data_IF_733376830146
#
_entry.id   IF_733376830146
#
_cell.length_a   1.000
_cell.length_b   1.000
_cell.length_c   1.000
_cell.angle_alpha   90.00
_cell.angle_beta   90.00
_cell.angle_gamma   90.00
#
_symmetry.space_group_name_H-M   'P 1'
#
loop_
_entity.id
_entity.type
_entity.pdbx_description
1 polymer ?
#
# COMPACT_ATOMS: atom_id res chain seq x y z
N UNK A 1 -5.83 8.47 26.61
CA UNK A 1 -4.69 8.36 25.72
C UNK A 1 -3.25 7.52 27.02
N UNK A 2 -3.01 6.56 26.22
CA UNK A 2 -2.29 5.56 27.13
C UNK A 2 -1.11 6.12 27.29
N UNK A 3 -0.49 6.81 26.04
CA UNK A 3 1.24 7.34 26.21
C UNK A 3 2.03 7.64 27.34
N UNK A 4 1.07 8.70 27.84
CA UNK A 4 1.46 9.36 29.03
C UNK A 4 2.24 8.64 30.62
N UNK A 5 1.38 7.57 30.45
CA UNK A 5 1.33 6.22 31.94
C UNK A 5 2.92 5.58 31.47
N UNK A 6 3.23 5.59 30.05
CA UNK A 6 4.63 5.25 30.08
C UNK A 6 5.62 5.86 30.46
N UNK A 7 5.65 7.44 30.07
CA UNK A 7 6.75 8.08 30.18
C UNK A 7 6.73 8.07 31.90
N UNK A 8 5.72 8.02 32.48
CA UNK A 8 5.30 8.13 34.17
C UNK A 8 5.83 7.41 34.76
N UNK A 9 6.32 6.40 34.18
CA UNK A 9 7.12 4.98 35.16
C UNK A 9 8.41 5.45 35.81
N UNK A 10 8.77 5.64 37.20
CA UNK A 10 9.79 5.17 37.84
C UNK A 10 11.15 4.42 36.96
N UNK A 11 12.30 5.39 37.30
CA UNK A 11 13.59 4.86 37.13
C UNK A 11 13.66 3.59 37.62
N UNK A 12 12.71 2.84 38.38
CA UNK A 12 13.05 1.82 39.74
C UNK A 12 11.62 0.65 38.89
N UNK A 13 10.83 0.90 38.03
CA UNK A 13 10.13 -0.05 37.31
C UNK A 13 10.91 -0.81 36.27
N UNK A 14 10.52 -2.00 36.26
CA UNK A 14 10.81 -2.78 35.01
C UNK A 14 10.38 -2.05 33.78
N UNK A 15 11.32 -2.23 32.59
CA UNK A 15 11.24 -1.62 31.48
C UNK A 15 9.74 -2.51 30.79
N UNK A 16 8.71 -1.94 30.13
CA UNK A 16 7.64 -2.66 29.24
C UNK A 16 8.63 -2.92 28.20
N UNK A 17 9.03 -4.29 27.50
CA UNK A 17 9.11 -4.55 26.36
C UNK A 17 8.42 -4.66 24.66
N UNK A 18 8.49 -4.29 23.89
CA UNK A 18 7.19 -5.18 22.83
C UNK A 18 8.20 -5.70 22.15
N UNK A 19 8.00 -6.98 21.71
CA UNK A 19 8.87 -7.78 20.58
C UNK A 19 7.85 -8.06 19.44
N UNK A 20 8.37 -7.60 18.44
CA UNK A 20 6.89 -7.90 17.34
C UNK A 20 8.37 -8.77 16.12
N UNK A 21 7.73 -9.58 15.05
CA UNK A 21 8.47 -10.50 14.24
C UNK A 21 8.26 -9.73 12.86
N UNK A 22 8.94 -9.94 12.09
CA UNK A 22 9.06 -9.59 10.53
C UNK A 22 8.46 -9.91 10.05
N UNK A 23 7.25 -9.53 9.22
CA UNK A 23 6.21 -10.23 8.80
C UNK A 23 6.57 -11.49 7.83
N UNK A 24 7.88 -11.12 6.89
CA UNK A 24 8.37 -11.92 5.85
C UNK A 24 9.72 -12.53 5.56
N UNK A 25 10.29 -11.88 6.30
CA UNK A 25 11.57 -12.84 7.18
C UNK A 25 12.04 -12.94 8.05
N UNK A 26 12.18 -14.93 8.02
CA UNK A 26 12.01 -15.55 9.42
C UNK A 26 13.58 -15.44 9.84
N UNK A 27 14.45 -14.98 9.45
CA UNK A 27 15.53 -14.82 9.74
C UNK A 27 16.02 -14.33 11.32
N UNK A 28 15.33 -13.61 11.57
CA UNK A 28 14.95 -12.92 12.96
C UNK A 28 13.79 -13.65 14.18
N UNK A 29 14.52 -14.65 14.10
CA UNK A 29 13.49 -16.10 15.09
C UNK A 29 13.48 -15.57 16.94
N UNK A 30 14.45 -14.56 17.03
CA UNK A 30 14.22 -13.70 18.30
C UNK A 30 13.27 -12.52 18.34
N UNK A 31 12.69 -12.23 17.32
CA UNK A 31 11.85 -11.02 16.91
C UNK A 31 12.77 -9.75 17.65
N UNK A 32 11.92 -8.61 16.86
CA UNK A 32 12.63 -7.34 17.72
C UNK A 32 12.35 -6.73 18.43
N UNK A 33 13.17 -5.87 19.56
CA UNK A 33 12.35 -5.05 20.35
C UNK A 33 13.11 -3.37 20.56
N UNK A 34 12.77 -2.85 21.10
CA UNK A 34 13.47 -1.57 21.11
C UNK A 34 13.47 -0.84 22.54
N UNK A 35 14.01 -0.75 23.43
CA UNK A 35 13.60 -0.18 24.72
C UNK A 35 13.92 1.16 24.90
N UNK A 36 14.42 1.71 24.12
CA UNK A 36 14.28 3.41 23.92
C UNK A 36 12.67 3.61 22.68
N UNK A 37 12.17 3.14 21.88
CA UNK A 37 11.52 3.07 20.87
C UNK A 37 10.46 2.20 21.39
N UNK A 38 9.91 1.45 22.46
CA UNK A 38 9.07 0.36 22.94
C UNK A 38 7.74 0.76 22.52
N UNK A 39 7.05 2.15 22.80
CA UNK A 39 5.76 2.26 22.35
C UNK A 39 5.57 2.90 20.77
N UNK A 40 6.70 3.25 20.04
CA UNK A 40 6.57 3.85 18.60
C UNK A 40 6.55 2.33 18.20
N UNK A 41 7.60 1.58 18.48
CA UNK A 41 7.67 0.16 18.04
C UNK A 41 5.79 -0.81 17.90
N UNK A 42 5.75 -0.34 18.81
CA UNK A 42 4.88 -1.30 19.37
C UNK A 42 3.45 -0.36 17.93
N UNK A 43 3.13 0.23 18.37
CA UNK A 43 2.49 1.84 17.24
C UNK A 43 2.76 1.31 15.96
N UNK A 44 3.58 1.36 15.36
CA UNK A 44 4.24 0.90 14.13
C UNK A 44 3.71 -0.39 13.63
N UNK A 45 3.89 -1.08 14.90
CA UNK A 45 3.87 -2.79 14.37
C UNK A 45 2.29 -2.74 14.09
N UNK A 46 1.24 -2.66 14.95
CA UNK A 46 -0.21 -2.51 15.19
C UNK A 46 -0.43 -1.55 13.76
N UNK A 47 -0.29 -0.53 13.35
CA UNK A 47 -0.77 0.01 12.46
C UNK A 47 -0.23 -0.71 10.71
N UNK A 48 1.06 -1.87 10.67
CA UNK A 48 1.32 -2.18 10.15
C UNK A 48 -0.10 -3.09 9.61
N UNK A 49 -0.01 -3.99 10.60
CA UNK A 49 -1.20 -5.13 10.76
C UNK A 49 -2.65 -4.62 10.70
N UNK A 50 -2.80 -3.37 11.04
CA UNK A 50 -4.20 -2.99 10.58
C UNK A 50 -3.97 -2.79 9.15
N UNK A 51 -2.99 -2.40 8.67
CA UNK A 51 -3.59 -1.91 7.19
C UNK A 51 -3.17 -3.83 6.51
N UNK A 52 -2.13 -4.49 6.91
CA UNK A 52 -2.19 -5.96 6.29
C UNK A 52 -3.53 -6.62 6.23
N UNK A 53 -4.62 -6.66 7.58
CA UNK A 53 -5.67 -6.98 7.63
C UNK A 53 -6.91 -6.37 6.84
N UNK A 54 -6.83 -4.97 6.65
CA UNK A 54 -7.37 -4.65 5.61
C UNK A 54 -7.46 -4.92 4.34
N UNK A 55 -6.08 -5.09 4.30
CA UNK A 55 -5.86 -5.54 2.55
C UNK A 55 -6.31 -7.40 2.55
N UNK A 56 -6.02 -7.97 3.31
CA UNK A 56 -6.99 -8.93 3.13
C UNK A 56 -8.16 -9.25 3.04
N UNK A 57 -9.02 -8.51 3.86
CA UNK A 57 -10.53 -8.21 4.20
C UNK A 57 -10.60 -7.81 2.41
N UNK A 58 -9.52 -6.95 2.00
CA UNK A 58 -10.02 -6.41 0.52
C UNK A 58 -9.94 -7.93 -0.59
N UNK A 59 -8.87 -8.80 -0.41
CA UNK A 59 -8.96 -9.87 -1.28
C UNK A 59 -10.13 -10.93 -1.41
N UNK A 60 -10.70 -11.08 -0.11
CA UNK A 60 -11.56 -11.58 0.22
C UNK A 60 -12.45 -11.57 -0.10
N UNK A 61 -13.19 -10.32 -0.85
CA UNK A 61 -14.56 -9.66 -0.96
C UNK A 61 -15.31 -10.33 -2.40
N UNK A 62 -16.31 -10.88 -2.39
CA UNK A 62 -16.98 -10.78 -3.54
C UNK A 62 -16.89 -10.30 -4.59
N UNK A 63 -16.44 -10.03 -5.81
CA UNK A 63 -16.34 -8.86 -6.47
C UNK A 63 -17.18 -8.97 -7.68
N UNK A 64 -17.99 -10.04 -7.30
CA UNK A 64 -19.59 -10.34 -8.38
C UNK A 64 -20.59 -9.29 -8.05
N UNK A 65 -20.33 -9.17 -6.80
CA UNK A 65 -20.96 -8.25 -6.39
C UNK A 65 -21.08 -7.06 -6.43
N UNK A 66 -22.14 -5.88 -6.28
CA UNK A 66 -22.02 -4.63 -6.14
C UNK A 66 -21.48 -4.11 -5.11
N UNK A 67 -21.70 -4.75 -3.78
CA UNK A 67 -21.34 -4.94 -1.95
C UNK A 67 -20.25 -5.31 -2.19
N UNK A 68 -19.85 -6.29 -2.70
CA UNK A 68 -18.08 -6.57 -2.81
C UNK A 68 -17.20 -6.01 -3.13
N UNK A 69 -17.18 -5.61 -4.70
CA UNK A 69 -16.62 -4.67 -5.27
C UNK A 69 -16.48 -2.84 -4.71
N UNK A 70 -17.80 -2.81 -3.73
CA UNK A 70 -17.45 -1.52 -2.72
C UNK A 70 -16.85 -1.72 -1.84
N UNK A 71 -17.03 -2.93 -0.65
CA UNK A 71 -16.25 -3.08 -0.11
C UNK A 71 -14.95 -3.39 -0.28
N UNK A 72 -14.28 -4.33 -1.28
CA UNK A 72 -12.94 -4.33 -2.05
C UNK A 72 -12.22 -2.81 -1.89
N UNK A 73 -12.74 -2.10 -2.71
CA UNK A 73 -12.31 -0.65 -2.65
C UNK A 73 -11.67 0.00 -1.51
N UNK A 74 -12.80 0.07 -0.53
CA UNK A 74 -12.96 1.28 0.36
C UNK A 74 -12.02 0.04 1.65
N UNK A 75 -11.75 -1.54 1.98
CA UNK A 75 -10.50 -2.04 2.56
C UNK A 75 -9.20 -1.44 1.79
N UNK A 76 -8.82 -1.29 0.32
CA UNK A 76 -7.70 -0.94 0.00
C UNK A 76 -7.83 0.46 0.10
N UNK A 77 -8.61 1.14 0.11
CA UNK A 77 -8.17 2.77 0.60
C UNK A 77 -7.50 3.04 1.58
N UNK A 78 -8.44 1.66 2.86
CA UNK A 78 -8.16 1.80 4.39
C UNK A 78 -6.80 1.56 4.52
N UNK A 79 -6.24 0.07 4.01
CA UNK A 79 -4.86 -0.19 3.77
C UNK A 79 -3.78 0.57 3.70
N UNK A 80 -4.21 1.20 2.61
CA UNK A 80 -3.15 2.38 1.78
C UNK A 80 -3.21 3.39 3.22
N UNK A 81 -4.02 3.75 3.78
CA UNK A 81 -4.04 5.03 4.71
C UNK A 81 -3.45 4.44 5.83
N UNK A 82 -3.25 3.38 6.37
CA UNK A 82 -2.57 2.76 7.68
C UNK A 82 -1.53 2.43 7.22
N UNK A 83 -0.94 2.26 5.69
CA UNK A 83 0.78 2.20 5.47
C UNK A 83 0.98 3.47 4.98
N UNK A 84 0.01 5.01 4.95
CA UNK A 84 0.86 6.28 4.59
C UNK A 84 0.82 7.02 6.16
N UNK A 85 0.53 6.52 6.79
CA UNK A 85 0.51 6.85 8.58
C UNK A 85 1.35 6.54 9.06
N UNK A 86 1.86 5.24 8.60
CA UNK A 86 2.76 4.61 9.00
C UNK A 86 4.03 4.94 8.54
N UNK A 87 4.12 5.11 6.95
CA UNK A 87 5.38 5.89 6.91
C UNK A 87 6.17 7.21 7.17
N UNK A 88 4.41 7.93 7.46
CA UNK A 88 4.68 9.10 7.97
C UNK A 88 4.96 9.88 8.99
N UNK A 89 4.30 8.96 10.04
CA UNK A 89 4.69 9.04 11.70
C UNK A 89 5.43 8.22 12.05
N UNK A 90 5.40 7.07 12.07
CA UNK A 90 6.20 6.11 12.75
C UNK A 90 7.23 5.66 12.55
N UNK A 91 7.49 5.19 10.88
CA UNK A 91 8.63 4.64 10.26
C UNK A 91 10.12 5.53 10.00
N UNK A 92 9.85 6.45 10.09
CA UNK A 92 11.14 7.36 10.33
C UNK A 92 11.99 7.21 11.27
N UNK A 93 11.36 7.15 12.94
CA UNK A 93 11.81 7.10 14.15
C UNK A 93 11.92 5.88 14.94
N UNK A 94 11.39 5.00 14.32
CA UNK A 94 11.35 3.13 14.41
C UNK A 94 12.51 3.24 13.66
N UNK A 95 14.25 2.93 13.91
CA UNK A 95 15.11 2.51 13.26
C UNK A 95 14.85 1.03 12.55
N UNK A 96 14.85 0.97 11.46
CA UNK A 96 14.34 -0.09 10.61
C UNK A 96 14.15 -1.89 11.44
N UNK A 97 13.20 -1.83 12.57
CA UNK A 97 13.52 -2.66 13.33
C UNK A 97 13.28 -4.37 12.61
N UNK A 98 12.46 -4.18 11.99
CA UNK A 98 11.76 -5.37 10.99
C UNK A 98 12.03 -4.42 9.37
N UNK A 99 12.03 -5.80 8.55
CA UNK A 99 12.10 -4.67 7.16
C UNK A 99 10.74 -4.53 6.61
N UNK A 100 9.61 -5.23 7.07
CA UNK A 100 8.37 -4.62 6.91
C UNK A 100 7.64 -3.38 7.74
N UNK A 101 8.35 -2.36 8.34
CA UNK A 101 8.25 -1.53 9.12
C UNK A 101 9.35 -0.36 8.60
N UNK A 102 10.07 -0.49 7.40
CA UNK A 102 10.56 0.41 6.58
C UNK A 102 9.87 1.43 6.06
N UNK A 103 10.28 2.67 6.23
CA UNK A 103 10.17 3.83 5.22
C UNK A 103 9.54 3.35 3.75
N UNK A 104 10.47 2.92 2.97
CA UNK A 104 9.62 2.22 1.98
C UNK A 104 9.31 1.43 1.62
N UNK A 105 9.39 0.87 2.40
CA UNK A 105 7.98 -0.86 2.14
C UNK A 105 6.70 0.01 2.65
N UNK A 106 6.70 0.75 3.69
CA UNK A 106 5.27 1.14 3.85
C UNK A 106 5.01 2.29 3.07
N UNK A 107 5.73 3.46 1.74
CA UNK A 107 5.22 3.82 1.02
C UNK A 107 4.99 2.74 -0.43
N UNK A 108 5.56 1.41 -0.76
CA UNK A 108 5.55 0.79 -1.05
C UNK A 108 4.58 0.25 -1.34
N UNK A 109 3.73 -0.34 -0.15
CA UNK A 109 2.63 -0.46 0.42
C UNK A 109 1.60 0.27 0.34
N UNK A 110 1.69 1.60 0.56
CA UNK A 110 0.58 2.46 0.19
C UNK A 110 0.53 2.93 -0.94
N UNK A 111 1.34 3.00 -2.18
CA UNK A 111 0.97 3.32 -3.35
C UNK A 111 0.35 1.97 -4.06
N UNK A 112 0.92 0.67 -3.74
CA UNK A 112 0.10 -0.52 -4.38
C UNK A 112 -1.35 -0.76 -3.67
N UNK A 113 -1.63 -0.39 -2.63
CA UNK A 113 -3.30 -0.59 -2.59
C UNK A 113 -3.58 0.87 -2.88
N UNK A 114 -3.51 1.86 -3.01
CA UNK A 114 -4.21 2.65 -4.05
C UNK A 114 -4.20 2.78 -5.44
N UNK A 115 -3.07 1.91 -6.00
CA UNK A 115 -3.05 1.66 -7.12
C UNK A 115 -5.10 0.42 -7.52
N UNK A 116 -4.64 -0.36 -6.76
CA UNK A 116 -5.66 -1.57 -6.40
C UNK A 116 -7.02 -0.79 -6.27
N UNK A 117 -6.96 0.19 -5.45
CA UNK A 117 -8.42 0.64 -5.13
C UNK A 117 -8.96 1.76 -6.25
N UNK A 118 -8.06 2.47 -6.77
CA UNK A 118 -7.78 3.19 -8.44
C UNK A 118 -8.38 2.59 -9.50
N UNK A 119 -7.95 1.40 -9.68
CA UNK A 119 -7.75 0.78 -10.43
C UNK A 119 -9.74 -0.21 -10.73
N UNK A 120 -9.92 -0.46 -9.25
CA UNK A 120 -11.36 -1.05 -9.11
C UNK A 120 -12.32 0.15 -9.09
N UNK A 121 -12.34 1.61 -9.05
CA UNK A 121 -13.11 2.51 -9.65
C UNK A 121 -13.23 2.65 -10.63
N UNK A 122 -11.66 2.34 -11.71
CA UNK A 122 -11.92 2.68 -13.16
C UNK A 122 -12.83 1.63 -13.76
N UNK A 123 -12.57 0.49 -13.31
CA UNK A 123 -13.33 -0.57 -13.57
C UNK A 123 -14.89 -0.24 -13.60
N UNK A 124 -15.16 0.40 -12.27
CA UNK A 124 -16.82 0.71 -12.26
C UNK A 124 -17.15 1.71 -13.19
N UNK A 125 -16.52 2.74 -13.25
CA UNK A 125 -16.58 4.01 -14.12
C UNK A 125 -16.45 3.46 -15.77
N UNK A 126 -15.98 2.31 -16.11
CA UNK A 126 -16.15 1.88 -17.63
C UNK A 126 -17.42 1.10 -17.45
N UNK A 127 -18.06 0.60 -16.33
CA UNK A 127 -19.41 -0.29 -16.73
C UNK A 127 -20.16 0.47 -16.49
N UNK A 128 -20.66 2.18 -16.59
CA UNK A 128 -21.41 3.40 -16.13
C UNK A 128 -21.43 3.99 -17.52
N UNK A 129 -22.88 3.53 -18.44
CA UNK A 129 -22.46 4.38 -19.72
C UNK A 129 -23.52 5.45 -19.60
N UNK A 130 -23.79 6.45 -18.99
CA UNK A 130 -24.69 7.61 -18.68
C UNK A 130 -23.82 9.13 -18.95
N UNK A 131 -22.76 8.76 -19.12
CA UNK A 131 -22.23 10.44 -19.90
C UNK A 131 -22.15 10.63 -21.45
N UNK A 132 -22.13 11.95 -21.75
CA UNK A 132 -21.40 12.48 -23.06
C UNK A 132 -20.32 11.74 -23.55
N UNK A 133 -20.00 10.86 -24.52
CA UNK A 133 -18.97 9.98 -25.50
C UNK A 133 -17.85 11.23 -25.00
N UNK A 134 -17.63 11.49 -25.47
CA UNK A 134 -16.26 12.87 -25.65
C UNK A 134 -15.89 13.12 -23.70
N UNK A 135 -16.92 13.49 -23.13
CA UNK A 135 -16.74 13.80 -21.94
C UNK A 135 -16.03 12.50 -21.15
N UNK A 136 -16.55 11.25 -21.42
CA UNK A 136 -16.46 10.18 -20.71
C UNK A 136 -15.38 9.85 -21.58
N UNK A 137 -14.53 10.11 -22.31
CA UNK A 137 -13.16 9.41 -23.05
C UNK A 137 -12.48 10.39 -22.51
N UNK A 138 -12.83 11.69 -22.31
CA UNK A 138 -11.30 12.43 -21.32
C UNK A 138 -11.04 12.05 -20.09
N UNK A 139 -12.26 12.01 -19.52
CA UNK A 139 -12.15 11.51 -18.02
C UNK A 139 -11.70 9.80 -17.73
N UNK A 140 -11.57 8.80 -18.66
CA UNK A 140 -11.25 7.87 -18.79
C UNK A 140 -9.83 7.53 -19.21
N UNK A 141 -9.52 8.76 -19.90
CA UNK A 141 -8.08 8.61 -20.22
C UNK A 141 -7.36 9.00 -18.82
N UNK A 142 -7.91 10.07 -18.28
CA UNK A 142 -7.19 10.57 -16.61
C UNK A 142 -7.35 9.66 -15.69
N UNK A 143 -8.12 8.72 -15.74
CA UNK A 143 -8.23 7.66 -14.90
C UNK A 143 -7.46 6.82 -14.93
N UNK A 144 -7.27 6.11 -16.15
CA UNK A 144 -5.95 5.34 -16.28
C UNK A 144 -4.85 5.75 -16.57
N UNK A 145 -4.49 7.07 -16.68
CA UNK A 145 -3.23 7.93 -16.70
C UNK A 145 -3.00 7.47 -14.71
N UNK A 146 -3.63 7.83 -14.12
CA UNK A 146 -3.63 7.82 -12.73
C UNK A 146 -3.15 6.63 -11.82
N UNK A 147 -3.83 5.40 -12.71
CA UNK A 147 -3.87 4.14 -11.82
C UNK A 147 -2.62 3.79 -12.78
N UNK A 148 -1.56 4.14 -13.67
CA UNK A 148 -0.70 3.57 -13.94
C UNK A 148 0.27 4.16 -13.34
N UNK A 149 0.43 5.95 -12.62
CA UNK A 149 1.17 6.57 -11.92
C UNK A 149 1.36 5.80 -10.43
N UNK A 150 0.25 5.12 -10.11
CA UNK A 150 0.20 4.41 -8.52
C UNK A 150 1.25 3.47 -8.39
N UNK A 151 0.76 2.42 -9.92
CA UNK A 151 1.45 0.80 -9.96
C UNK A 151 3.08 1.61 -10.20
N UNK A 152 3.12 2.83 -10.85
CA UNK A 152 4.25 3.38 -11.78
C UNK A 152 5.32 3.23 -10.15
N UNK A 153 4.63 3.86 -9.35
CA UNK A 153 5.44 4.42 -8.04
C UNK A 153 5.54 3.30 -6.85
N UNK A 154 4.59 2.49 -7.01
CA UNK A 154 5.10 1.39 -6.34
C UNK A 154 5.91 0.19 -6.61
N UNK A 155 6.00 -0.18 -8.31
CA UNK A 155 7.40 -0.86 -9.13
C UNK A 155 8.69 0.00 -8.99
N UNK A 156 8.57 1.16 -8.99
CA UNK A 156 10.03 1.83 -8.48
C UNK A 156 10.70 2.44 -7.41
N UNK A 157 9.95 1.21 -5.86
CA UNK A 157 10.15 1.81 -4.74
C UNK A 157 11.22 0.23 -4.84
N UNK A 158 10.38 -0.66 -5.03
CA UNK A 158 10.81 -2.07 -5.10
C UNK A 158 12.75 -2.29 -5.14
N UNK A 159 12.83 -1.65 -6.30
CA UNK A 159 14.71 -1.95 -7.00
C UNK A 159 15.76 -1.28 -5.77
N UNK A 160 15.55 0.25 -5.44
CA UNK A 160 16.37 0.70 -4.45
C UNK A 160 15.97 0.09 -2.78
N UNK A 161 14.95 -0.22 -2.67
CA UNK A 161 15.21 -0.21 -1.43
C UNK A 161 15.32 -2.59 -0.73
N UNK A 162 16.53 -2.45 -0.41
CA UNK A 162 16.62 -4.06 0.35
C UNK A 162 15.93 -4.59 1.11
N UNK A 163 15.16 -4.11 1.78
CA UNK A 163 13.93 -5.04 2.80
C UNK A 163 12.98 -4.95 1.26
N UNK A 164 11.89 -3.76 0.90
CA UNK A 164 11.31 -4.52 -0.25
C UNK A 164 11.37 -5.35 -1.59
N UNK A 165 13.17 -5.30 -1.97
CA UNK A 165 13.49 -6.84 -2.88
C UNK A 165 13.77 -7.84 -1.74
N UNK A 166 14.14 -7.85 -0.76
CA UNK A 166 14.56 -9.50 0.07
C UNK A 166 12.99 -9.65 0.65
N UNK A 167 11.88 -8.91 1.10
CA UNK A 167 10.26 -9.20 1.10
C UNK A 167 9.98 -9.70 -0.36
N UNK A 168 9.93 -9.55 -1.32
CA UNK A 168 9.19 -9.57 -2.51
C UNK A 168 9.85 -10.82 -3.14
N UNK A 169 11.02 -10.90 -2.98
CA UNK A 169 11.80 -12.04 -3.27
C UNK A 169 12.35 -13.00 -2.90
N UNK A 170 11.54 -13.65 -1.31
CA UNK A 170 11.45 -13.75 -0.40
C UNK A 170 10.14 -14.85 0.03
N UNK A 171 9.15 -13.96 -0.31
CA UNK A 171 7.45 -14.38 -0.25
C UNK A 171 7.45 -15.51 -1.26
N UNK A 172 7.14 -14.10 -2.51
CA UNK A 172 5.98 -14.42 -3.92
C UNK A 172 6.91 -13.52 -5.06
N UNK A 173 8.23 -14.03 -5.60
CA UNK A 173 8.44 -13.34 -6.80
C UNK A 173 7.42 -13.40 -8.13
N UNK A 174 6.52 -14.14 -8.05
CA UNK A 174 5.44 -13.48 -9.02
C UNK A 174 4.99 -11.67 -8.65
N UNK A 175 4.69 -11.16 -7.82
CA UNK A 175 4.70 -9.87 -7.08
C UNK A 175 5.57 -9.18 -8.12
N UNK A 176 6.40 -9.56 -8.54
CA UNK A 176 7.45 -7.92 -9.25
C UNK A 176 6.64 -8.07 -10.34
N UNK A 177 6.57 -9.36 -11.08
CA UNK A 177 5.60 -9.84 -12.41
C UNK A 177 4.47 -9.37 -12.67
N UNK A 178 3.76 -8.94 -11.75
CA UNK A 178 2.70 -9.04 -11.86
C UNK A 178 2.35 -7.27 -12.08
N UNK A 179 3.20 -6.90 -10.99
CA UNK A 179 2.73 -5.23 -10.91
C UNK A 179 3.71 -4.60 -12.17
N UNK A 180 4.73 -5.42 -12.34
CA UNK A 180 5.47 -4.85 -13.54
C UNK A 180 4.50 -4.95 -15.09
N UNK A 181 3.86 -6.32 -15.39
CA UNK A 181 2.30 -6.39 -16.13
C UNK A 181 1.29 -5.08 -16.11
N UNK A 182 1.33 -4.73 -14.66
CA UNK A 182 0.31 -3.93 -14.44
C UNK A 182 0.65 -2.31 -14.74
N UNK A 183 1.87 -2.11 -14.69
CA UNK A 183 2.50 -0.64 -14.85
C UNK A 183 2.16 -1.09 -16.18
N UNK A 184 2.67 -1.67 -17.14
CA UNK A 184 3.04 -1.83 -19.06
C UNK A 184 1.92 -2.06 -19.42
N UNK A 185 0.65 -2.45 -19.10
CA UNK A 185 -0.64 -2.69 -19.42
C UNK A 185 -1.33 -0.98 -19.00
N UNK A 186 -1.48 -0.33 -17.66
CA UNK A 186 -1.92 0.93 -17.39
C UNK A 186 -1.40 1.94 -18.46
N UNK A 187 -0.08 1.77 -18.81
CA UNK A 187 0.95 2.65 -19.71
C UNK A 187 0.15 2.68 -20.78
N UNK A 188 0.48 1.42 -20.77
CA UNK A 188 -0.51 1.62 -22.63
C UNK A 188 -1.68 2.11 -22.99
N UNK A 189 -2.92 1.53 -21.83
CA UNK A 189 -3.70 2.16 -22.26
C UNK A 189 -4.05 3.69 -21.81
N UNK A 190 -3.45 3.88 -20.76
CA UNK A 190 -3.67 5.64 -20.76
C UNK A 190 -2.95 6.08 -21.99
N UNK A 191 -1.80 5.63 -22.72
CA UNK A 191 -1.52 6.43 -24.16
C UNK A 191 -2.18 6.32 -25.04
N UNK A 192 -3.24 5.12 -25.58
CA UNK A 192 -3.39 4.97 -26.51
C UNK A 192 -4.84 5.70 -26.48
N UNK A 193 -5.68 6.20 -25.16
CA UNK A 193 -6.69 7.00 -24.53
C UNK A 193 -6.89 8.23 -24.94
N UNK A 194 -5.24 8.50 -24.71
CA UNK A 194 -4.59 10.13 -24.88
C UNK A 194 -4.96 10.41 -26.55
N UNK A 195 -4.37 9.58 -27.06
CA UNK A 195 -4.09 9.80 -28.27
C UNK A 195 -5.38 9.68 -29.04
N UNK A 196 -6.57 8.95 -28.53
CA UNK A 196 -7.63 9.12 -29.07
C UNK A 196 -8.81 10.51 -28.97
N UNK A 197 -8.19 10.83 -28.10
CA UNK A 197 -9.08 12.76 -27.87
C UNK A 197 -8.11 13.62 -28.45
N UNK A 198 -7.02 13.55 -29.12
CA UNK A 198 -6.59 14.66 -29.82
C UNK A 198 -7.32 14.55 -30.63
N UNK A 199 -7.19 15.89 -31.70
CA UNK A 199 -7.85 15.89 -33.05
C UNK A 199 -6.90 15.16 -34.18
N UNK A 200 -7.27 14.54 -35.07
CA UNK A 200 -6.44 13.97 -36.61
C UNK A 200 -5.81 15.38 -36.35
N UNK A 201 -3.93 15.53 -36.66
CA UNK A 201 -3.61 16.21 -37.34
C UNK A 201 -3.51 16.22 -38.99
N UNK A 202 -4.41 17.95 -39.07
CA UNK A 202 -4.68 17.82 -40.31
C UNK A 202 -3.10 17.63 -41.96
#
# INVERSE_FOLDING_TARGET
MVEPLFTSLSSDADPIVFVWYDAFNPEHEDGVSSQRNAIRLEKAAVLFNLGAICSQIGASCDRTTALGRHLVMESFKVAANFFSNLRKVFAKRVVSATLDLTVLFAEFLHHLFSAQASELELQLQLNKNDASYAFQQHRCALAFSSVYKLYDRAYGLIPPDSAARKHVYSFDQTWVTHLYQKVTFFQAEARQRQSSILPESE
#
